data_IF_134301263340
#
_entry.id   IF_134301263340
#
_cell.length_a   1.000
_cell.length_b   1.000
_cell.length_c   1.000
_cell.angle_alpha   90.00
_cell.angle_beta   90.00
_cell.angle_gamma   90.00
#
_symmetry.space_group_name_H-M   'P 1'
#
loop_
_entity.id
_entity.type
_entity.pdbx_description
1 polymer ?
#
# COMPACT_ATOMS: atom_id res chain seq x y z
N UNK A 1 -11.08 3.88 17.56
CA UNK A 1 -11.80 4.13 16.08
C UNK A 1 -13.23 4.36 16.11
N UNK A 2 -13.93 5.33 15.78
CA UNK A 2 -15.42 5.61 15.52
C UNK A 2 -15.82 5.23 14.31
N UNK A 3 -16.62 4.16 14.37
CA UNK A 3 -16.59 3.61 12.68
C UNK A 3 -18.52 4.22 12.59
N UNK A 4 -18.91 5.42 11.75
CA UNK A 4 -19.66 5.91 11.50
C UNK A 4 -20.58 6.41 9.95
N UNK A 5 -21.85 7.58 10.62
CA UNK A 5 -21.77 8.00 9.38
C UNK A 5 -20.84 8.95 8.72
N UNK A 6 -20.20 8.48 7.43
CA UNK A 6 -19.18 9.82 6.93
C UNK A 6 -19.79 11.27 7.05
N UNK A 7 -20.75 11.78 7.58
CA UNK A 7 -21.48 12.99 7.91
C UNK A 7 -21.31 13.18 8.89
N UNK A 8 -21.27 12.56 9.88
CA UNK A 8 -20.98 12.55 11.26
C UNK A 8 -19.47 13.44 11.91
N UNK A 9 -19.37 14.37 12.17
CA UNK A 9 -17.60 14.77 12.57
C UNK A 9 -17.02 13.99 13.32
N UNK A 10 -17.62 13.15 14.30
CA UNK A 10 -16.77 12.43 15.30
C UNK A 10 -16.56 11.20 14.47
N UNK A 11 -16.55 10.69 13.22
CA UNK A 11 -16.54 9.56 12.31
C UNK A 11 -15.15 9.38 11.62
N UNK A 12 -14.63 8.81 12.22
CA UNK A 12 -12.86 9.00 11.64
C UNK A 12 -13.01 6.91 10.97
N UNK A 13 -14.17 6.35 10.38
CA UNK A 13 -13.94 5.38 9.61
C UNK A 13 -15.16 4.93 8.89
N UNK A 14 -15.02 5.46 7.52
CA UNK A 14 -16.74 5.59 6.80
C UNK A 14 -16.91 4.11 6.52
N UNK A 15 -18.36 3.37 5.68
CA UNK A 15 -18.10 2.54 5.10
C UNK A 15 -17.55 1.99 3.84
N UNK A 16 -16.94 1.12 3.67
CA UNK A 16 -16.62 0.89 2.47
C UNK A 16 -17.47 0.95 1.34
N UNK A 17 -16.45 1.58 -0.19
CA UNK A 17 -17.22 1.74 -1.33
C UNK A 17 -18.52 1.43 -1.94
N UNK A 18 -18.46 0.05 -1.82
CA UNK A 18 -19.86 -0.54 -2.46
C UNK A 18 -19.89 -2.51 -1.91
N UNK A 19 -21.02 -2.73 -2.17
CA UNK A 19 -20.91 -4.41 -1.74
C UNK A 19 -20.39 -5.39 -2.12
N UNK A 20 -19.81 -5.28 -3.60
CA UNK A 20 -19.05 -5.89 -3.96
C UNK A 20 -17.66 -6.30 -3.58
N UNK A 21 -17.03 -4.85 -3.35
CA UNK A 21 -15.93 -4.85 -2.44
C UNK A 21 -15.91 -5.30 -0.94
N UNK A 22 -16.91 -4.54 -0.52
CA UNK A 22 -17.21 -5.56 1.21
C UNK A 22 -17.10 -7.15 0.52
N UNK A 23 -17.70 -7.43 0.12
CA UNK A 23 -17.48 -9.41 0.04
C UNK A 23 -16.48 -9.81 -0.05
N UNK A 24 -15.70 -9.26 -1.31
CA UNK A 24 -13.99 -9.56 -1.53
C UNK A 24 -13.29 -9.38 -0.47
N UNK A 25 -13.59 -7.75 0.66
CA UNK A 25 -13.13 -7.87 1.84
C UNK A 25 -12.73 -9.33 2.78
N UNK A 26 -14.15 -9.79 2.83
CA UNK A 26 -14.52 -10.81 3.92
C UNK A 26 -14.10 -11.85 3.55
N UNK A 27 -14.31 -12.50 1.87
CA UNK A 27 -14.04 -13.60 1.59
C UNK A 27 -12.07 -13.33 1.71
N UNK A 28 -11.43 -12.46 1.31
CA UNK A 28 -9.85 -12.18 1.62
C UNK A 28 -9.63 -12.40 3.38
N UNK A 29 -10.26 -11.95 4.24
CA UNK A 29 -10.00 -12.22 5.56
C UNK A 29 -10.72 -13.83 5.75
N UNK A 30 -11.34 -14.45 5.15
CA UNK A 30 -11.32 -16.03 5.30
C UNK A 30 -10.67 -16.60 4.73
N UNK A 31 -10.14 -16.06 3.87
CA UNK A 31 -8.48 -17.25 2.97
C UNK A 31 -7.59 -16.70 4.18
N UNK A 32 -7.10 -15.87 4.30
CA UNK A 32 -5.90 -15.50 5.18
C UNK A 32 -6.11 -16.33 6.52
N UNK A 33 -7.17 -16.18 7.19
CA UNK A 33 -7.55 -17.30 8.30
C UNK A 33 -6.62 -18.40 8.47
N UNK A 34 -7.66 -19.26 7.10
CA UNK A 34 -7.81 -20.62 6.51
C UNK A 34 -6.16 -21.02 6.13
N UNK A 35 -5.72 -20.14 5.88
CA UNK A 35 -4.14 -20.49 5.32
C UNK A 35 -3.36 -20.02 6.38
N UNK A 36 -3.92 -19.96 7.56
CA UNK A 36 -2.92 -20.21 9.18
C UNK A 36 -2.38 -18.71 9.43
N UNK A 37 -2.73 -17.55 8.97
CA UNK A 37 -2.48 -16.30 9.67
C UNK A 37 -3.46 -16.33 10.61
N UNK A 38 -2.85 -15.85 11.93
CA UNK A 38 -3.41 -15.06 13.33
C UNK A 38 -4.35 -14.14 12.68
N UNK A 39 -5.66 -14.14 12.85
CA UNK A 39 -6.67 -12.93 13.21
C UNK A 39 -6.63 -12.39 14.38
N UNK A 40 -6.09 -11.34 14.82
CA UNK A 40 -5.90 -10.38 16.14
C UNK A 40 -7.38 -9.42 16.37
N UNK A 41 -7.45 -9.08 15.39
CA UNK A 41 -9.18 -8.33 15.51
C UNK A 41 -9.63 -8.28 14.51
N UNK A 42 -10.82 -7.96 14.17
CA UNK A 42 -11.75 -7.81 12.90
C UNK A 42 -12.03 -8.87 12.15
N UNK A 43 -12.16 -8.80 10.58
CA UNK A 43 -12.25 -9.82 9.45
C UNK A 43 -13.72 -9.60 9.38
N UNK A 44 -14.54 -9.08 9.68
CA UNK A 44 -16.19 -8.86 9.42
C UNK A 44 -16.53 -7.85 8.57
N UNK A 45 -17.54 -7.79 8.24
CA UNK A 45 -18.34 -6.80 8.38
C UNK A 45 -19.39 -6.57 9.82
N UNK A 46 -19.07 -5.58 10.00
CA UNK A 46 -19.98 -4.57 11.20
C UNK A 46 -21.49 -4.57 10.62
N UNK A 47 -22.03 -5.45 12.11
CA UNK A 47 -23.36 -5.38 12.24
C UNK A 47 -24.56 -4.48 12.02
N UNK A 48 -24.40 -3.53 11.17
CA UNK A 48 -25.06 -1.96 11.20
C UNK A 48 -25.30 -1.97 9.08
N UNK A 49 -26.69 -1.08 9.49
CA UNK A 49 -27.05 -0.70 7.88
C UNK A 49 -25.66 -0.28 6.94
N UNK A 50 -25.82 -0.48 5.75
CA UNK A 50 -24.51 -0.36 4.71
C UNK A 50 -23.34 -1.04 4.33
N UNK A 51 -22.16 -0.60 4.12
CA UNK A 51 -20.94 -1.34 3.67
C UNK A 51 -20.19 -1.60 4.77
N UNK A 52 -20.38 -1.18 5.88
CA UNK A 52 -18.95 -1.83 6.54
C UNK A 52 -18.17 -2.65 7.20
N UNK A 53 -16.69 -2.29 7.19
CA UNK A 53 -15.87 -3.54 7.31
C UNK A 53 -15.44 -3.19 8.38
N UNK A 54 -15.02 -4.02 9.45
CA UNK A 54 -13.88 -3.41 10.81
C UNK A 54 -12.61 -3.75 10.52
N UNK A 55 -12.24 -2.38 11.02
CA UNK A 55 -10.45 -2.47 10.81
C UNK A 55 -9.72 -3.67 11.60
N UNK A 56 -9.46 -4.23 10.57
CA UNK A 56 -8.57 -5.68 10.71
C UNK A 56 -7.42 -5.74 11.11
N UNK A 57 -6.64 -6.44 11.70
CA UNK A 57 -5.17 -6.82 11.94
C UNK A 57 -5.14 -8.56 11.75
N UNK A 58 -4.09 -8.68 11.32
CA UNK A 58 -3.19 -10.22 11.06
C UNK A 58 -1.82 -9.91 11.45
N UNK A 59 -1.56 -11.28 11.95
CA UNK A 59 -0.06 -11.41 12.68
C UNK A 59 0.36 -12.66 12.19
N UNK A 60 1.52 -12.99 12.74
CA UNK A 60 1.96 -13.96 11.78
C UNK A 60 2.08 -15.04 10.45
N UNK A 61 1.71 -13.71 9.38
CA UNK A 61 2.03 -13.70 8.09
C UNK A 61 3.41 -14.28 7.45
N UNK A 62 3.01 -15.47 6.71
CA UNK A 62 4.34 -15.90 5.55
C UNK A 62 4.15 -15.19 4.46
N UNK A 63 4.87 -15.92 3.65
CA UNK A 63 5.79 -14.70 2.76
C UNK A 63 4.82 -15.64 1.35
N UNK A 64 4.23 -16.73 1.90
CA UNK A 64 3.92 -17.75 0.69
C UNK A 64 2.48 -17.70 0.56
N UNK A 65 1.97 -16.85 1.78
CA UNK A 65 0.28 -16.57 2.05
C UNK A 65 -0.04 -15.98 1.05
N UNK A 66 -1.63 -16.06 0.34
CA UNK A 66 -2.49 -15.68 -0.14
C UNK A 66 -2.14 -13.93 0.35
N UNK A 67 -2.54 -13.45 1.47
CA UNK A 67 -2.73 -12.23 2.26
C UNK A 67 -1.17 -11.45 1.83
N UNK A 68 -0.27 -12.03 1.75
CA UNK A 68 1.17 -11.38 1.93
C UNK A 68 1.29 -11.04 0.22
N UNK A 69 0.46 -11.46 -1.06
CA UNK A 69 0.95 -11.34 -2.37
C UNK A 69 -0.19 -10.32 -2.43
N UNK A 70 -1.53 -10.59 -2.27
CA UNK A 70 -2.94 -9.87 -3.04
C UNK A 70 -2.94 -8.98 -2.12
N UNK A 71 -3.19 -7.78 -3.09
CA UNK A 71 -4.14 -6.57 -2.60
C UNK A 71 -5.31 -6.72 -2.39
N UNK A 72 -5.81 -6.02 -0.69
CA UNK A 72 -7.25 -6.22 -0.53
C UNK A 72 -7.53 -5.16 -0.74
N UNK A 73 -7.24 -3.56 -0.80
CA UNK A 73 -7.53 -1.84 -1.02
C UNK A 73 -8.55 -1.95 0.18
N UNK A 74 -8.56 -2.23 1.08
CA UNK A 74 -9.22 -2.07 2.58
C UNK A 74 -8.53 -2.25 3.80
N UNK A 75 -8.92 -2.06 4.39
CA UNK A 75 -8.58 -1.79 6.00
C UNK A 75 -8.06 -2.73 6.99
N UNK A 76 -7.12 -3.59 6.19
CA UNK A 76 -6.86 -4.63 6.81
C UNK A 76 -5.24 -4.56 6.73
N UNK A 77 -4.66 -4.50 8.04
CA UNK A 77 -3.13 -4.60 8.51
C UNK A 77 -2.57 -6.13 8.41
N UNK A 78 -1.31 -6.05 7.58
CA UNK A 78 -0.91 -8.02 7.49
C UNK A 78 0.68 -7.57 8.09
N UNK A 79 0.73 -8.54 8.86
CA UNK A 79 1.99 -8.34 9.79
C UNK A 79 2.82 -9.22 9.87
N UNK A 80 4.18 -9.16 9.65
CA UNK A 80 5.03 -10.19 9.76
C UNK A 80 6.39 -9.60 10.34
N UNK A 81 6.99 -10.76 11.28
CA UNK A 81 8.18 -10.23 11.67
C UNK A 81 8.87 -10.78 10.59
N UNK A 82 10.17 -10.26 10.86
CA UNK A 82 11.99 -10.76 10.66
C UNK A 82 12.94 -10.44 11.40
N UNK A 83 14.23 -10.89 11.44
CA UNK A 83 15.10 -11.23 12.72
C UNK A 83 15.64 -9.78 12.53
N UNK A 84 16.27 -9.47 14.16
CA UNK A 84 16.50 -8.07 14.56
C UNK A 84 18.61 -7.95 14.03
N UNK A 85 18.40 -6.97 12.82
CA UNK A 85 19.85 -7.10 11.93
C UNK A 85 20.02 -7.52 10.65
N UNK A 86 18.75 -7.72 10.34
CA UNK A 86 18.68 -8.62 9.15
C UNK A 86 17.77 -7.86 7.85
N UNK A 87 19.00 -6.69 7.42
CA UNK A 87 17.85 -5.93 6.52
C UNK A 87 18.09 -6.36 5.57
N UNK A 88 18.99 -6.90 4.65
CA UNK A 88 19.30 -7.88 3.63
C UNK A 88 17.84 -8.62 2.95
N UNK A 89 17.74 -9.64 4.30
CA UNK A 89 16.67 -10.35 4.19
C UNK A 89 15.15 -9.50 3.56
N UNK A 90 14.82 -8.96 5.08
CA UNK A 90 13.45 -7.80 5.25
C UNK A 90 13.73 -7.05 4.05
N UNK A 91 14.45 -6.67 3.09
CA UNK A 91 14.75 -6.23 1.84
C UNK A 91 13.87 -6.95 0.65
N UNK A 92 14.87 -7.92 0.63
CA UNK A 92 14.34 -9.12 -0.46
C UNK A 92 13.10 -9.96 -0.24
N UNK A 93 12.56 -9.56 0.91
CA UNK A 93 11.14 -9.75 1.12
C UNK A 93 10.32 -8.86 0.85
N UNK A 94 10.53 -8.04 1.17
CA UNK A 94 9.68 -6.87 0.69
C UNK A 94 9.81 -6.27 -0.68
N UNK A 95 10.63 -7.00 -1.29
CA UNK A 95 10.76 -6.61 -2.83
C UNK A 95 10.19 -7.94 -3.78
N UNK A 96 10.07 -8.64 -2.71
CA UNK A 96 9.39 -9.91 -3.25
C UNK A 96 7.67 -10.20 -4.13
N UNK A 97 7.64 -9.06 -4.45
CA UNK A 97 6.49 -8.53 -5.03
C UNK A 97 6.48 -8.42 -6.49
N UNK A 98 5.32 -8.74 -7.52
CA UNK A 98 5.13 -8.12 -8.82
C UNK A 98 5.57 -6.63 -8.82
N UNK A 99 4.44 -5.92 -7.81
CA UNK A 99 3.95 -4.61 -7.45
C UNK A 99 5.00 -4.11 -6.91
N UNK A 100 5.28 -2.23 -7.54
CA UNK A 100 5.98 -1.41 -7.44
C UNK A 100 5.62 -0.01 -7.00
N UNK A 101 4.25 0.09 -6.27
CA UNK A 101 3.91 1.42 -6.29
C UNK A 101 4.24 2.39 -5.32
N UNK A 102 4.63 1.86 -3.93
CA UNK A 102 5.31 2.71 -2.85
C UNK A 102 5.52 1.80 -1.69
N UNK A 103 6.50 2.34 -0.48
CA UNK A 103 6.90 2.36 -0.04
C UNK A 103 7.35 2.97 0.98
N UNK A 104 7.89 2.25 3.05
CA UNK A 104 8.25 2.59 3.39
C UNK A 104 9.27 2.08 4.53
N UNK A 105 9.60 3.28 5.24
CA UNK A 105 10.64 2.73 6.14
C UNK A 105 10.84 3.34 7.84
N UNK A 106 10.40 2.98 8.73
CA UNK A 106 10.71 3.63 10.26
C UNK A 106 11.84 3.28 10.82
N UNK A 107 12.92 4.42 11.09
CA UNK A 107 14.34 4.35 11.35
C UNK A 107 14.43 5.67 12.11
N UNK A 108 15.01 5.96 13.17
CA UNK A 108 16.01 6.79 13.56
C UNK A 108 17.61 6.75 13.14
N UNK A 109 17.93 5.49 12.62
CA UNK A 109 18.93 5.56 11.84
C UNK A 109 19.32 5.92 10.68
N UNK A 110 20.11 7.23 9.92
CA UNK A 110 20.21 7.63 8.77
C UNK A 110 20.49 6.59 7.59
N UNK A 111 21.66 5.85 8.48
CA UNK A 111 22.61 5.08 6.85
C UNK A 111 21.34 3.56 6.76
N UNK A 112 20.17 3.45 7.77
CA UNK A 112 19.86 2.44 7.61
C UNK A 112 18.23 3.21 6.49
N UNK A 113 18.28 4.30 6.72
CA UNK A 113 16.80 4.87 6.08
C UNK A 113 17.26 5.04 4.83
N UNK A 114 18.87 5.84 4.51
CA UNK A 114 19.55 5.71 3.31
C UNK A 114 19.36 4.53 2.36
N UNK A 115 19.98 3.61 3.06
CA UNK A 115 20.60 2.42 2.36
C UNK A 115 19.11 1.44 2.26
N UNK A 116 18.23 1.52 3.33
CA UNK A 116 16.13 0.80 2.74
C UNK A 116 16.06 1.60 1.50
N UNK A 117 15.96 2.75 1.09
CA UNK A 117 15.42 3.84 0.20
C UNK A 117 16.15 3.18 -1.45
N UNK A 118 16.98 3.36 -1.07
CA UNK A 118 17.67 3.01 -2.32
C UNK A 118 17.68 1.84 -3.04
N UNK A 119 17.24 0.34 -1.87
CA UNK A 119 17.15 -0.92 -2.22
C UNK A 119 15.58 -0.76 -2.18
N UNK A 120 15.04 -0.54 -2.38
CA UNK A 120 13.13 -0.92 -2.40
C UNK A 120 12.72 -0.43 -3.37
N UNK A 121 12.33 -1.42 -4.22
CA UNK A 121 11.72 -1.09 -5.60
C UNK A 121 10.07 -1.19 -6.15
N UNK A 122 10.55 0.07 -5.54
CA UNK A 122 9.31 1.30 -5.59
C UNK A 122 9.06 2.15 -5.84
N UNK A 123 8.09 2.67 -6.57
CA UNK A 123 8.23 4.25 -7.19
C UNK A 123 8.13 5.50 -6.72
N UNK A 124 7.70 5.43 -4.94
CA UNK A 124 7.92 6.23 -4.01
C UNK A 124 8.35 5.57 -2.39
N UNK A 125 9.28 5.94 -1.86
CA UNK A 125 9.50 5.44 -0.24
C UNK A 125 10.01 6.57 0.30
N UNK A 126 8.78 6.61 1.10
CA UNK A 126 8.24 7.29 2.61
C UNK A 126 9.44 6.60 3.38
N UNK A 127 10.39 8.04 4.43
CA UNK A 127 11.49 7.77 5.20
C UNK A 127 10.38 8.44 6.44
N UNK A 128 10.50 7.82 7.83
CA UNK A 128 9.53 8.59 8.71
C UNK A 128 8.40 9.16 9.06
N UNK A 129 7.52 8.45 7.93
CA UNK A 129 5.91 9.32 6.91
C UNK A 129 5.55 8.32 6.60
N UNK A 130 4.16 8.24 6.29
CA UNK A 130 3.56 7.37 5.42
C UNK A 130 1.99 8.06 5.07
N UNK A 131 1.70 7.70 3.59
CA UNK A 131 0.69 8.97 2.92
C UNK A 131 1.00 10.34 2.13
N UNK A 132 2.12 10.90 2.76
CA UNK A 132 2.85 11.71 2.30
C UNK A 132 2.88 12.14 1.11
N UNK A 133 2.12 12.27 0.12
CA UNK A 133 1.99 13.04 -1.31
C UNK A 133 2.19 14.31 -1.02
N UNK A 134 2.36 14.98 -2.48
CA UNK A 134 2.35 16.50 -2.58
C UNK A 134 2.05 16.48 -3.97
N UNK A 135 1.65 17.55 -4.20
CA UNK A 135 1.16 17.91 -6.44
C UNK A 135 2.56 18.08 -6.97
N UNK A 136 3.35 19.00 -6.28
CA UNK A 136 4.83 19.14 -7.30
C UNK A 136 5.35 17.46 -7.26
N UNK A 137 5.18 16.71 -6.23
CA UNK A 137 6.00 15.66 -6.03
C UNK A 137 5.63 14.41 -6.92
N UNK A 138 6.11 13.90 -8.25
CA UNK A 138 5.73 12.60 -8.93
C UNK A 138 5.46 11.53 -8.33
N UNK A 139 4.19 10.62 -8.65
CA UNK A 139 3.39 9.70 -8.05
C UNK A 139 3.41 8.63 -9.64
N UNK A 140 3.75 7.34 -9.40
CA UNK A 140 3.69 6.44 -10.15
C UNK A 140 4.35 5.45 -9.99
N UNK A 141 4.33 3.72 -10.39
CA UNK A 141 4.64 3.12 -9.91
C UNK A 141 5.55 2.25 -10.82
N UNK A 142 6.10 1.19 -10.72
CA UNK A 142 7.16 0.17 -11.10
C UNK A 142 6.64 -1.21 -11.34
N UNK A 143 7.52 -2.14 -12.29
CA UNK A 143 6.76 -3.12 -12.27
C UNK A 143 5.73 -3.29 -12.81
N UNK A 144 4.84 -4.18 -12.33
CA UNK A 144 3.20 -4.66 -12.63
C UNK A 144 2.49 -3.25 -12.54
N UNK A 145 3.18 -2.62 -11.28
CA UNK A 145 2.19 -1.45 -10.75
C UNK A 145 2.17 -0.35 -11.98
N UNK A 146 2.55 -0.57 -13.18
CA UNK A 146 2.65 0.30 -14.42
C UNK A 146 3.75 1.04 -14.48
N UNK A 147 3.45 2.12 -15.24
CA UNK A 147 4.98 3.15 -15.88
C UNK A 147 4.13 5.05 -16.10
N UNK A 148 5.04 5.74 -16.03
CA UNK A 148 4.00 6.83 -16.46
C UNK A 148 3.99 7.64 -14.61
N UNK A 149 3.80 9.16 -14.89
CA UNK A 149 4.07 9.88 -13.51
C UNK A 149 2.48 10.31 -13.49
N UNK A 150 1.83 10.55 -12.70
CA UNK A 150 0.11 11.64 -12.47
C UNK A 150 1.43 12.68 -10.89
N UNK A 151 1.02 14.01 -10.96
CA UNK A 151 1.74 14.88 -10.13
C UNK A 151 3.20 15.59 -10.72
N UNK A 152 3.31 16.57 -10.66
CA UNK A 152 4.68 16.85 -10.43
C UNK A 152 5.03 17.51 -11.81
N UNK A 153 6.29 18.07 -12.27
CA UNK A 153 6.51 18.02 -13.66
C UNK A 153 6.26 17.08 -14.88
N UNK A 154 6.87 15.77 -14.09
CA UNK A 154 6.86 14.89 -14.64
C UNK A 154 5.65 14.20 -15.71
N UNK A 155 4.72 14.79 -15.25
CA UNK A 155 3.43 13.77 -15.57
C UNK A 155 3.02 14.97 -17.02
N UNK A 156 3.40 16.34 -17.00
CA UNK A 156 3.07 16.97 -18.30
C UNK A 156 3.72 15.99 -19.38
N UNK A 157 5.06 15.51 -18.99
CA UNK A 157 5.49 14.29 -20.49
C UNK A 157 4.56 13.35 -20.94
N UNK A 158 3.17 12.99 -20.10
CA UNK A 158 2.72 12.30 -20.22
C UNK A 158 1.41 12.94 -21.01
N UNK A 159 1.73 14.07 -21.18
CA UNK A 159 0.29 14.99 -22.06
C UNK A 159 0.72 15.32 -23.47
N UNK A 160 2.29 15.81 -23.39
CA UNK A 160 2.97 16.70 -24.41
C UNK A 160 3.47 15.49 -25.48
N UNK A 161 4.24 15.80 -26.63
CA UNK A 161 5.25 15.46 -27.82
C UNK A 161 6.41 16.62 -27.96
N UNK A 162 7.53 16.02 -28.66
CA UNK A 162 8.74 16.68 -28.47
C UNK A 162 8.66 17.08 -30.16
N UNK A 163 8.61 18.14 -30.94
CA UNK A 163 8.69 18.31 -32.14
C UNK A 163 10.37 19.38 -32.55
N UNK A 164 11.17 18.45 -33.31
CA UNK A 164 12.03 19.12 -34.02
C UNK A 164 12.03 19.21 -35.28
N UNK A 165 12.64 21.01 -35.61
CA UNK A 165 12.39 21.80 -36.53
C UNK A 165 14.11 22.07 -36.64
N UNK A 166 14.31 21.54 -37.73
CA UNK A 166 15.70 21.80 -38.78
C UNK A 166 15.46 22.78 -39.96
N UNK A 167 16.57 23.63 -39.98
CA UNK A 167 17.13 24.06 -40.83
C UNK A 167 18.26 24.69 -41.49
N UNK A 168 18.42 24.24 -42.99
CA UNK A 168 19.82 24.76 -43.47
C UNK A 168 19.57 25.90 -44.26
N UNK A 169 20.11 27.05 -43.83
CA UNK A 169 20.48 28.23 -44.77
C UNK A 169 22.24 28.52 -45.84
#
# INVERSE_FOLDING_TARGET
>A
MKIGNPLDRDTNHGPQNHQAHLRKLVEYCQRGVKEGATLVCGGNQVPRPGFFFEPTVFTDVEDHMFIAREESFGPIMIISRFADGDMDTVLSRANATEFGLASGVFTRDINKALYVSDKLEAGTVFINTYNKTDVAAPFGGFKQSGFGKDLGEAALNEYLRVKTVTFEY
#
